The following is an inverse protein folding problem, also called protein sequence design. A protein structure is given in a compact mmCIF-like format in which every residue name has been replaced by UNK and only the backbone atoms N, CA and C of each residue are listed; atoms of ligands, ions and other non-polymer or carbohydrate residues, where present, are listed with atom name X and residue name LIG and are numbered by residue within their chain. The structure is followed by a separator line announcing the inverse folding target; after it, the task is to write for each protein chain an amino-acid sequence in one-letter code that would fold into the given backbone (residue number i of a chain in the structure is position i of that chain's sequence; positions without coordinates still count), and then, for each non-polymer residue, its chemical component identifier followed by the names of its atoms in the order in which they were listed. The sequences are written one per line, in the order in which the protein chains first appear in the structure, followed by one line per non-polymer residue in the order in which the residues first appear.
data_IF_323675612945
#
_entry.id   IF_323675612945
#
_cell.length_a   1.000
_cell.length_b   1.000
_cell.length_c   1.000
_cell.angle_alpha   90.00
_cell.angle_beta   90.00
_cell.angle_gamma   90.00
#
_symmetry.space_group_name_H-M   'P 1'
#
loop_
_entity.id
_entity.type
_entity.pdbx_description
1 polymer ?
#
# COMPACT_ATOMS: atom_id res chain seq x y z
N UNK A 1 2.42 -18.66 -9.36
CA UNK A 1 2.41 -17.38 -8.99
C UNK A 1 1.26 -15.85 -9.43
N UNK A 2 0.62 -16.10 -8.82
CA UNK A 2 -0.93 -14.91 -9.07
C UNK A 2 -0.38 -13.47 -8.57
N UNK A 3 -0.49 -12.72 -9.67
CA UNK A 3 -0.40 -11.51 -9.28
C UNK A 3 -1.48 -10.41 -10.20
N UNK A 4 -1.93 -10.00 -9.37
CA UNK A 4 -3.30 -8.85 -10.41
C UNK A 4 -3.26 -7.71 -9.22
N UNK A 5 -3.34 -6.49 -10.43
CA UNK A 5 -3.60 -5.27 -9.53
C UNK A 5 -4.89 -4.66 -10.59
N UNK A 6 -5.94 -4.25 -9.52
CA UNK A 6 -7.61 -3.56 -10.21
C UNK A 6 -6.98 -2.24 -9.55
N UNK A 7 -7.45 -1.13 -10.37
CA UNK A 7 -7.44 0.26 -10.06
C UNK A 7 -8.78 0.98 -10.73
N UNK A 8 -9.27 1.80 -10.15
CA UNK A 8 -10.92 2.26 -10.48
C UNK A 8 -10.80 3.86 -10.38
N UNK A 9 -10.40 4.44 -10.94
CA UNK A 9 -9.90 5.87 -11.09
C UNK A 9 -11.22 6.64 -11.56
N UNK A 10 -11.74 7.38 -10.32
CA UNK A 10 -12.76 8.33 -11.08
C UNK A 10 -12.48 9.67 -11.19
N UNK A 11 -11.23 9.99 -11.00
CA UNK A 11 -10.64 10.89 -11.10
C UNK A 11 -9.40 10.80 -11.74
N UNK A 12 -8.81 12.01 -12.73
CA UNK A 12 -7.64 11.79 -13.61
C UNK A 12 -6.76 11.38 -12.78
N UNK A 13 -6.10 10.22 -12.59
CA UNK A 13 -4.99 9.48 -11.98
C UNK A 13 -4.08 9.01 -12.89
N UNK A 14 -2.45 8.91 -11.98
CA UNK A 14 -1.40 8.49 -12.71
C UNK A 14 -0.83 7.29 -12.37
N UNK A 15 -1.04 6.52 -12.41
CA UNK A 15 -0.44 5.38 -11.35
C UNK A 15 0.57 4.87 -12.26
N UNK A 16 1.71 4.65 -11.18
CA UNK A 16 3.09 3.98 -11.54
C UNK A 16 3.17 2.76 -10.35
N UNK A 17 3.86 2.08 -11.19
CA UNK A 17 4.03 0.78 -9.88
C UNK A 17 5.45 0.08 -10.50
N UNK A 18 6.31 -0.39 -9.15
CA UNK A 18 7.24 -0.96 -9.39
C UNK A 18 7.38 -2.08 -8.40
N UNK A 19 8.00 -3.40 -9.11
CA UNK A 19 8.07 -4.28 -8.22
C UNK A 19 9.32 -5.00 -8.05
N UNK A 20 9.58 -5.24 -6.53
CA UNK A 20 10.80 -6.03 -6.55
C UNK A 20 10.57 -7.30 -5.59
N UNK A 21 11.47 -8.22 -5.77
CA UNK A 21 11.85 -9.42 -5.10
C UNK A 21 13.03 -9.94 -4.83
N UNK A 22 13.16 -9.92 -3.55
CA UNK A 22 14.32 -9.92 -3.09
C UNK A 22 14.25 -11.25 -1.81
N UNK A 23 15.53 -11.88 -1.91
CA UNK A 23 15.37 -13.06 -1.23
C UNK A 23 16.21 -12.24 0.05
N UNK A 24 16.22 -11.51 0.36
CA UNK A 24 17.50 -10.70 1.64
C UNK A 24 16.77 -10.44 3.00
N UNK A 25 16.80 -10.32 3.59
CA UNK A 25 15.69 -10.14 4.77
C UNK A 25 15.89 -8.84 5.42
N UNK A 26 16.90 -8.16 5.04
CA UNK A 26 17.24 -6.72 4.92
C UNK A 26 16.03 -6.02 5.08
N UNK A 27 15.18 -5.40 4.61
CA UNK A 27 14.02 -4.81 4.30
C UNK A 27 12.97 -5.22 5.47
N UNK A 28 13.01 -6.08 6.23
CA UNK A 28 12.09 -6.18 7.22
C UNK A 28 12.77 -5.73 8.59
N UNK A 29 13.88 -5.92 8.91
CA UNK A 29 14.85 -5.94 9.87
C UNK A 29 14.49 -4.96 10.10
N UNK A 30 14.21 -3.37 9.94
CA UNK A 30 14.44 -2.24 10.13
C UNK A 30 13.04 -2.36 10.79
N UNK A 31 12.37 -2.89 10.77
CA UNK A 31 10.46 -3.31 11.59
C UNK A 31 10.41 -3.75 12.65
N UNK A 32 11.42 -4.88 12.28
CA UNK A 32 11.61 -6.04 13.61
C UNK A 32 11.57 -5.81 14.50
N UNK A 33 12.32 -4.55 14.49
CA UNK A 33 12.80 -4.03 15.93
C UNK A 33 11.62 -3.04 16.61
N UNK A 34 10.90 -2.74 15.56
CA UNK A 34 9.50 -2.04 16.34
C UNK A 34 8.49 -2.59 16.83
N UNK A 35 8.59 -3.51 17.20
CA UNK A 35 7.94 -4.08 18.03
C UNK A 35 6.48 -5.37 17.78
N UNK A 36 6.24 -5.89 18.47
CA UNK A 36 5.06 -6.72 18.32
C UNK A 36 3.80 -5.94 18.73
N UNK A 37 3.83 -5.19 19.30
CA UNK A 37 3.03 -4.17 19.33
C UNK A 37 2.00 -3.49 18.43
N UNK A 38 2.88 -3.23 17.51
CA UNK A 38 2.35 -2.81 16.43
C UNK A 38 2.03 -3.73 15.24
N UNK A 39 1.99 -5.03 15.65
CA UNK A 39 1.34 -6.45 14.07
C UNK A 39 0.48 -5.96 13.69
N UNK A 40 -0.31 -5.50 14.67
CA UNK A 40 -2.10 -5.51 14.14
C UNK A 40 -2.03 -4.10 13.55
N UNK A 41 -1.58 -3.13 13.79
CA UNK A 41 -1.85 -2.02 12.79
C UNK A 41 -0.60 -1.72 11.85
N UNK A 42 0.07 -2.44 11.39
CA UNK A 42 0.82 -2.69 10.36
C UNK A 42 0.19 -3.37 9.21
N UNK A 43 -0.40 -4.38 9.65
CA UNK A 43 -0.96 -4.81 8.61
C UNK A 43 -2.17 -4.03 7.71
N UNK A 44 -2.63 -3.05 8.27
CA UNK A 44 -3.50 -2.58 7.78
C UNK A 44 -2.90 -0.92 7.15
N UNK A 45 -3.23 0.04 7.22
CA UNK A 45 -2.84 1.74 6.49
C UNK A 45 -3.67 2.17 6.88
N UNK A 46 -4.26 3.18 7.88
CA UNK A 46 -5.22 4.24 7.48
C UNK A 46 -4.91 5.19 8.72
N UNK A 47 -4.54 6.23 7.89
CA UNK A 47 -3.85 8.08 7.86
C UNK A 47 -5.39 9.17 7.25
N UNK A 48 -5.30 9.74 7.92
CA UNK A 48 -6.35 11.03 7.64
C UNK A 48 -7.47 10.69 8.03
N UNK A 49 -8.23 11.97 7.77
CA UNK A 49 -9.99 12.02 7.75
C UNK A 49 -10.57 11.57 6.55
N UNK A 50 -11.65 10.96 6.42
CA UNK A 50 -12.27 11.11 5.54
C UNK A 50 -13.05 12.11 5.57
N UNK A 51 -14.34 12.29 6.54
CA UNK A 51 -15.18 13.32 6.31
C UNK A 51 -15.53 13.85 5.10
N UNK A 52 -15.83 14.93 4.33
CA UNK A 52 -16.70 15.18 3.29
C UNK A 52 -15.77 15.08 2.23
N UNK A 53 -14.67 14.16 2.03
CA UNK A 53 -13.67 13.91 1.03
C UNK A 53 -14.76 13.24 0.06
N UNK A 54 -13.94 13.39 -0.92
CA UNK A 54 -14.19 11.98 -1.94
C UNK A 54 -13.27 10.78 -1.95
N UNK A 55 -13.83 9.84 -2.28
CA UNK A 55 -13.10 8.94 -3.13
C UNK A 55 -12.06 9.12 -4.27
N UNK A 56 -11.23 9.28 -4.42
CA UNK A 56 -10.03 9.92 -5.96
C UNK A 56 -9.99 8.38 -6.50
N UNK A 57 -9.85 6.98 -5.71
CA UNK A 57 -9.01 6.22 -6.52
C UNK A 57 -8.87 4.57 -5.23
N UNK A 58 -9.66 3.82 -6.12
CA UNK A 58 -9.74 2.70 -5.31
C UNK A 58 -8.92 1.28 -6.26
N UNK A 59 -7.83 0.89 -5.65
CA UNK A 59 -6.84 0.08 -6.17
C UNK A 59 -6.98 -1.49 -5.78
N UNK A 60 -6.69 -2.59 -6.12
CA UNK A 60 -6.13 -3.66 -5.37
C UNK A 60 -4.64 -4.57 -5.75
N UNK A 61 -4.54 -4.85 -5.30
CA UNK A 61 -2.70 -5.48 -5.63
C UNK A 61 -3.11 -6.72 -4.66
N UNK A 62 -2.83 -7.62 -5.57
CA UNK A 62 -2.44 -9.31 -5.63
C UNK A 62 -1.04 -9.31 -5.89
N UNK A 63 -0.66 -10.56 -4.77
CA UNK A 63 0.60 -10.99 -5.16
C UNK A 63 0.79 -12.54 -4.37
N UNK A 64 1.19 -13.57 -5.34
CA UNK A 64 0.94 -14.91 -4.63
C UNK A 64 2.38 -15.43 -4.21
N UNK A 65 2.30 -15.74 -3.24
CA UNK A 65 3.58 -16.07 -2.82
C UNK A 65 5.05 -16.66 -3.46
N UNK A 66 5.65 -16.65 -3.12
CA UNK A 66 7.30 -16.85 -4.14
C UNK A 66 8.17 -17.51 -2.67
N UNK A 67 8.16 -18.81 -2.76
CA UNK A 67 9.63 -19.30 -1.66
C UNK A 67 10.32 -18.49 -1.55
N UNK A 68 10.62 -18.40 -0.19
CA UNK A 68 11.88 -17.67 0.10
C UNK A 68 12.25 -16.49 -0.34
N UNK A 69 11.38 -15.51 -0.82
CA UNK A 69 11.39 -14.35 -1.25
C UNK A 69 10.46 -13.36 -0.81
N UNK A 70 10.87 -12.49 -0.47
CA UNK A 70 10.00 -11.28 0.09
C UNK A 70 9.44 -10.02 -1.14
N UNK A 71 8.34 -9.72 -1.37
CA UNK A 71 8.04 -9.20 -2.48
C UNK A 71 7.67 -7.64 -2.07
N UNK A 72 7.91 -6.45 -2.78
CA UNK A 72 8.00 -5.04 -2.27
C UNK A 72 7.36 -4.42 -3.56
N UNK A 73 6.18 -3.81 -3.83
CA UNK A 73 5.60 -3.39 -4.43
C UNK A 73 5.68 -2.06 -4.23
N UNK A 74 6.27 -0.67 -5.09
CA UNK A 74 6.06 0.82 -5.11
C UNK A 74 4.75 0.64 -5.42
N UNK A 75 3.61 1.63 -5.34
CA UNK A 75 2.81 2.27 -6.15
C UNK A 75 2.44 3.52 -5.89
N UNK A 76 2.77 4.53 -7.47
CA UNK A 76 2.48 6.17 -6.78
C UNK A 76 1.20 6.22 -7.63
N UNK A 77 0.71 7.24 -6.80
CA UNK A 77 -0.93 7.65 -7.70
C UNK A 77 -0.50 9.08 -7.66
N UNK A 78 -0.37 9.83 -8.59
CA UNK A 78 -0.51 11.48 -8.60
C UNK A 78 -2.07 11.66 -9.27
N UNK A 79 -2.62 12.43 -8.64
CA UNK A 79 -3.87 13.17 -9.03
C UNK A 79 -3.42 14.74 -9.22
N UNK A 80 -4.53 15.39 -9.63
CA UNK A 80 -4.17 17.21 -10.52
C UNK A 80 -3.71 17.83 -9.58
N UNK A 81 -2.98 18.40 -9.95
CA UNK A 81 -2.39 19.76 -8.82
C UNK A 81 -3.45 20.22 -8.03
N UNK A 82 -4.30 20.38 -8.38
CA UNK A 82 -5.25 21.21 -7.35
C UNK A 82 -6.55 19.80 -6.17
N UNK A 83 -5.46 18.86 -6.35
CA UNK A 83 -6.27 17.97 -5.32
C UNK A 83 -4.93 17.86 -3.73
N UNK A 84 -6.42 18.15 -2.55
CA UNK A 84 -5.19 17.19 -2.07
C UNK A 84 -5.63 15.97 -1.29
N UNK A 85 -5.12 15.46 -0.82
CA UNK A 85 -5.31 13.96 -0.94
C UNK A 85 -5.68 14.19 1.30
N UNK A 86 -6.51 13.57 1.49
CA UNK A 86 -6.88 13.60 2.82
C UNK A 86 -7.56 12.10 3.80
N UNK A 87 -7.64 11.60 3.14
CA UNK A 87 -7.07 10.05 3.44
C UNK A 87 -6.67 8.42 2.92
N UNK A 88 -5.95 8.08 3.88
CA UNK A 88 -5.80 6.94 2.93
C UNK A 88 -5.76 5.50 3.77
N UNK A 89 -6.62 4.60 2.73
CA UNK A 89 -6.75 3.44 3.65
C UNK A 89 -6.06 2.70 2.84
N UNK A 90 -5.33 1.31 3.47
CA UNK A 90 -4.91 0.43 2.79
C UNK A 90 -5.25 -0.84 3.58
N UNK A 91 -5.95 -1.37 2.96
CA UNK A 91 -6.62 -2.26 3.84
C UNK A 91 -6.30 -4.18 3.55
N UNK A 92 -6.16 -4.85 4.45
CA UNK A 92 -5.63 -5.96 3.85
C UNK A 92 -7.01 -7.46 3.39
N UNK A 93 -6.81 -7.41 2.37
CA UNK A 93 -8.35 -8.29 2.33
C UNK A 93 -7.95 -10.27 2.54
N UNK A 94 -8.91 -10.65 2.98
CA UNK A 94 -8.83 -12.00 3.68
C UNK A 94 -7.98 -12.15 4.95
N UNK A 95 -7.24 -13.03 5.04
CA UNK A 95 -6.28 -13.26 5.80
C UNK A 95 -4.80 -12.91 6.17
N UNK A 96 -4.52 -12.36 7.42
CA UNK A 96 -3.30 -11.93 7.39
C UNK A 96 -2.12 -12.78 6.96
N UNK A 97 -1.12 -12.38 6.12
CA UNK A 97 -0.25 -12.97 5.60
C UNK A 97 1.67 -11.98 6.22
N UNK A 98 1.23 -11.37 6.64
CA UNK A 98 1.92 -10.17 7.79
C UNK A 98 3.17 -9.75 6.87
N UNK A 99 2.16 -8.44 6.09
CA UNK A 99 2.56 -7.44 4.97
C UNK A 99 2.46 -6.48 5.81
N UNK A 100 3.28 -5.38 4.88
CA UNK A 100 3.43 -4.83 5.42
C UNK A 100 3.16 -3.52 5.15
N UNK A 101 2.16 -2.67 4.97
CA UNK A 101 1.93 -1.62 4.16
C UNK A 101 2.42 -0.10 4.66
N UNK A 102 3.01 0.76 3.81
CA UNK A 102 3.71 1.46 4.61
C UNK A 102 3.72 2.83 3.48
N UNK A 103 3.24 4.60 4.09
CA UNK A 103 3.93 5.24 2.90
C UNK A 103 4.78 5.40 2.51
N UNK A 104 6.05 5.12 1.55
CA UNK A 104 7.04 6.02 1.00
C UNK A 104 7.16 7.43 0.85
N UNK A 105 6.44 7.96 0.12
CA UNK A 105 6.57 9.29 -0.19
C UNK A 105 5.08 10.00 -0.42
N UNK A 106 5.41 11.52 -0.26
CA UNK A 106 3.90 11.98 -0.37
C UNK A 106 2.64 11.91 1.07
N UNK A 107 1.47 11.81 0.70
CA UNK A 107 0.67 11.60 1.41
C UNK A 107 -0.32 12.93 1.49
N UNK A 108 -0.79 12.69 2.93
CA UNK A 108 -1.56 13.69 3.54
C UNK A 108 -1.07 14.94 3.27
N UNK A 109 -2.43 15.97 2.61
CA UNK A 109 -2.18 17.32 2.09
C UNK A 109 -1.37 17.44 0.81
N UNK A 110 -1.42 16.39 0.41
CA UNK A 110 -0.30 16.34 -0.95
C UNK A 110 -1.14 15.89 -2.31
N UNK A 111 -0.82 16.35 -3.25
CA UNK A 111 -1.32 15.78 -4.53
C UNK A 111 -1.10 14.31 -5.12
N UNK A 112 0.22 14.05 -4.10
CA UNK A 112 0.57 12.63 -4.65
C UNK A 112 0.80 11.45 -3.44
N UNK A 113 0.87 10.14 -3.61
CA UNK A 113 1.53 9.33 -2.70
C UNK A 113 2.14 8.49 -3.37
N UNK A 114 3.30 8.10 -2.57
CA UNK A 114 3.33 6.72 -3.01
C UNK A 114 3.48 5.46 -1.64
N UNK A 115 2.84 4.38 -2.06
CA UNK A 115 2.88 3.39 -0.86
C UNK A 115 3.72 2.19 -1.31
N UNK A 116 4.15 1.82 -0.57
CA UNK A 116 4.87 0.26 -0.32
C UNK A 116 3.95 -0.44 0.35
N UNK A 117 4.48 -1.85 -0.43
CA UNK A 117 3.80 -3.10 0.04
C UNK A 117 4.71 -4.05 0.02
N UNK A 118 5.07 -3.97 1.25
CA UNK A 118 6.17 -5.90 0.99
C UNK A 118 5.39 -6.93 1.86
N UNK A 119 5.54 -7.67 1.69
CA UNK A 119 5.17 -9.44 1.75
C UNK A 119 6.29 -9.63 2.81
N UNK A 120 6.04 -10.74 3.68
CA UNK A 120 6.75 -11.43 4.23
C UNK A 120 7.30 -12.15 3.82
N UNK A 121 8.43 -12.71 3.85
CA UNK A 121 9.02 -13.68 3.23
C UNK A 121 8.52 -14.72 2.96
N UNK A 122 8.52 -15.25 1.72
CA UNK A 122 7.70 -16.89 1.50
C UNK A 122 6.11 -16.63 1.27
N UNK A 123 6.00 -15.16 1.68
CA UNK A 123 4.11 -15.11 1.77
C UNK A 123 4.11 -14.13 0.16
N UNK A 124 2.37 -13.81 0.11
CA UNK A 124 2.13 -13.06 -0.57
C UNK A 124 1.07 -11.53 0.03
N UNK A 125 0.40 -11.16 -0.50
CA UNK A 125 -0.32 -10.39 0.19
C UNK A 125 -1.82 -10.24 -1.13
N UNK A 126 -2.82 -9.21 -0.33
CA UNK A 126 -3.84 -9.02 -1.10
C UNK A 126 -4.19 -7.97 -0.09
N UNK A 127 -4.25 -6.72 -0.87
CA UNK A 127 -4.54 -5.24 -0.45
C UNK A 127 -5.25 -4.36 -0.92
N UNK A 128 -6.43 -3.64 -0.36
CA UNK A 128 -6.83 -2.64 -1.42
C UNK A 128 -6.88 -1.28 -0.87
N UNK A 129 -6.50 -0.43 -1.69
CA UNK A 129 -6.43 0.94 -1.66
C UNK A 129 -6.92 1.78 -1.81
N UNK A 130 -7.76 2.84 -1.10
CA UNK A 130 -8.48 3.83 -1.41
C UNK A 130 -8.11 4.89 -0.78
N UNK A 131 -8.03 5.84 -1.53
CA UNK A 131 -7.91 7.48 -1.24
C UNK A 131 -8.36 8.45 -1.87
N UNK A 132 -8.52 9.19 -0.42
CA UNK A 132 -9.93 10.35 -0.68
C UNK A 132 -9.01 11.73 -0.76
N UNK A 133 -9.65 12.80 -0.83
CA UNK A 133 -9.42 13.57 -1.52
C UNK A 133 -10.16 14.71 -1.37
N UNK A 134 -9.70 16.16 -1.40
CA UNK A 134 -10.79 17.27 -1.98
C UNK A 134 -9.46 18.34 -3.06
#
# INVERSE_FOLDING_TARGET
IVSQDIAEAPEAVVEYENILYSDEAEVSEVEAGSRSVDIETRRNLSVGTIGNSRLLVTSQHIRGAIANTIIVQNITFNFAASIRISAIRVMRVGASQNAXPSIASGGLNRNFVTIRLQSARGRGYNYRIQIYGR
#
